data_IF_576600105441
#
_entry.id   IF_576600105441
#
_cell.length_a   1.000
_cell.length_b   1.000
_cell.length_c   1.000
_cell.angle_alpha   90.00
_cell.angle_beta   90.00
_cell.angle_gamma   90.00
#
_symmetry.space_group_name_H-M   'P 1'
#
loop_
_entity.id
_entity.type
_entity.pdbx_description
1 polymer ?
#
# COMPACT_ATOMS: atom_id res chain seq x y z
N UNK A 1 15.10 -15.27 -11.09
CA UNK A 1 14.74 -14.50 -9.98
C UNK A 1 13.26 -14.79 -9.74
N UNK A 2 12.64 -15.88 -8.45
CA UNK A 2 11.29 -16.33 -8.37
C UNK A 2 10.60 -16.73 -9.76
N UNK A 3 10.96 -17.60 -9.93
CA UNK A 3 9.60 -18.59 -10.88
C UNK A 3 8.43 -18.90 -10.17
N UNK A 4 7.83 -18.19 -9.52
CA UNK A 4 6.62 -17.82 -8.99
C UNK A 4 6.01 -17.98 -10.39
N UNK A 5 4.95 -18.24 -10.26
CA UNK A 5 3.54 -17.67 -11.25
C UNK A 5 3.11 -16.91 -10.66
N UNK A 6 2.22 -16.37 -11.70
CA UNK A 6 1.56 -14.89 -11.27
C UNK A 6 0.32 -15.11 -10.40
N UNK A 7 -0.07 -16.59 -10.07
CA UNK A 7 -1.54 -17.13 -9.55
C UNK A 7 -0.79 -17.15 -7.82
N UNK A 8 0.08 -17.93 -8.06
CA UNK A 8 0.81 -18.26 -6.95
C UNK A 8 1.60 -17.12 -5.97
N UNK A 9 1.81 -15.56 -6.80
CA UNK A 9 2.65 -14.28 -6.12
C UNK A 9 1.20 -14.09 -5.98
N UNK A 10 0.37 -13.86 -6.40
CA UNK A 10 -1.37 -13.29 -5.88
C UNK A 10 -1.70 -13.71 -4.62
N UNK A 11 -1.76 -15.21 -4.35
CA UNK A 11 -2.30 -15.55 -3.49
C UNK A 11 -1.17 -15.20 -2.44
N UNK A 12 0.56 -15.38 -2.76
CA UNK A 12 1.26 -14.96 -1.20
C UNK A 12 0.95 -13.36 -0.86
N UNK A 13 0.80 -12.21 -2.05
CA UNK A 13 0.98 -11.31 -1.47
C UNK A 13 -0.65 -10.90 -0.68
N UNK A 14 -1.50 -11.47 -1.47
CA UNK A 14 -2.67 -11.03 -0.87
C UNK A 14 -2.55 -11.40 0.96
N UNK A 15 -2.10 -12.66 1.56
CA UNK A 15 -1.83 -13.52 2.48
C UNK A 15 -0.98 -12.14 2.87
N UNK A 16 0.07 -11.93 2.49
CA UNK A 16 1.13 -10.83 3.43
C UNK A 16 0.56 -9.83 3.61
N UNK A 17 -0.36 -8.94 2.53
CA UNK A 17 -1.35 -7.74 2.75
C UNK A 17 -2.18 -7.88 3.83
N UNK A 18 -2.61 -8.98 4.43
CA UNK A 18 -3.84 -9.57 5.56
C UNK A 18 -5.27 -9.87 4.56
N UNK A 19 -5.38 -10.05 3.85
CA UNK A 19 -6.42 -10.42 2.91
C UNK A 19 -6.92 -12.08 2.84
N UNK A 20 -6.30 -12.59 3.10
CA UNK A 20 -5.76 -14.34 3.75
C UNK A 20 -5.35 -14.89 4.51
N UNK A 21 -6.57 -15.53 5.37
CA UNK A 21 -6.73 -16.18 6.91
C UNK A 21 -5.05 -16.88 6.59
N UNK A 22 -4.74 -17.15 8.06
CA UNK A 22 -3.64 -18.02 7.88
C UNK A 22 -4.27 -19.68 8.06
N UNK A 23 -5.21 -19.76 8.09
CA UNK A 23 -5.37 -21.31 7.36
C UNK A 23 -5.87 -21.57 6.57
N UNK A 24 -6.26 -20.25 5.60
CA UNK A 24 -6.26 -20.40 4.11
C UNK A 24 -5.15 -20.66 3.17
N UNK A 25 -4.07 -20.06 4.01
CA UNK A 25 -2.55 -20.06 3.60
C UNK A 25 -2.02 -21.51 3.91
N UNK A 26 -2.40 -22.13 4.86
CA UNK A 26 -1.60 -23.07 5.67
C UNK A 26 -1.99 -24.46 4.12
N UNK A 27 -3.63 -24.00 3.62
CA UNK A 27 -4.14 -24.88 3.36
C UNK A 27 -3.27 -24.91 1.05
N UNK A 28 -3.74 -24.16 1.28
CA UNK A 28 -2.98 -23.66 -0.26
C UNK A 28 -0.88 -23.69 -0.19
N UNK A 29 -0.08 -24.21 1.26
CA UNK A 29 1.41 -23.76 0.95
C UNK A 29 1.15 -25.88 1.21
N UNK A 30 0.43 -26.14 1.66
CA UNK A 30 0.22 -28.02 1.44
C UNK A 30 -0.08 -28.40 -0.16
N UNK A 31 -0.83 -27.68 -0.90
CA UNK A 31 -0.87 -27.77 -2.07
C UNK A 31 0.37 -27.68 -2.86
N UNK A 32 0.55 -26.68 -2.65
CA UNK A 32 2.06 -25.70 -3.72
C UNK A 32 3.29 -26.74 -4.25
N UNK A 33 2.97 -27.47 -5.05
CA UNK A 33 4.60 -27.76 -5.45
C UNK A 33 5.14 -26.92 -6.23
N UNK A 34 5.18 -25.63 -6.38
CA UNK A 34 5.97 -24.51 -6.83
C UNK A 34 6.22 -23.74 -5.41
N UNK A 35 5.82 -23.79 -4.42
CA UNK A 35 6.35 -23.19 -3.47
C UNK A 35 7.81 -24.21 -2.87
N UNK A 36 7.36 -25.30 -2.78
CA UNK A 36 8.31 -26.38 -2.52
C UNK A 36 9.40 -26.38 -3.37
N UNK A 37 9.54 -26.28 -4.81
CA UNK A 37 10.63 -25.90 -5.49
C UNK A 37 11.60 -24.68 -5.62
N UNK A 38 10.67 -23.97 -5.39
CA UNK A 38 11.52 -22.26 -5.31
C UNK A 38 11.53 -21.75 -3.80
N UNK A 39 11.26 -22.00 -3.32
CA UNK A 39 11.74 -21.15 -1.27
C UNK A 39 13.27 -22.33 -1.05
N UNK A 40 13.94 -21.58 -0.64
CA UNK A 40 15.13 -22.53 0.04
C UNK A 40 14.29 -23.56 1.04
N UNK A 41 15.12 -24.60 0.42
CA UNK A 41 14.57 -25.81 1.33
C UNK A 41 14.31 -25.40 2.91
N UNK A 42 15.46 -25.21 3.37
CA UNK A 42 15.28 -24.89 5.17
C UNK A 42 14.28 -23.97 5.50
N UNK A 43 13.94 -22.83 5.05
CA UNK A 43 12.71 -21.88 5.22
C UNK A 43 11.53 -22.25 4.68
N UNK A 44 11.49 -23.47 3.81
CA UNK A 44 10.48 -23.99 3.32
C UNK A 44 9.75 -24.63 4.34
N UNK A 45 11.20 -25.95 5.16
CA UNK A 45 10.40 -26.76 6.38
C UNK A 45 10.49 -25.80 7.27
N UNK A 46 10.52 -24.76 7.43
CA UNK A 46 10.56 -23.69 9.09
C UNK A 46 8.97 -23.61 8.73
N UNK A 47 8.51 -22.93 7.75
CA UNK A 47 7.59 -22.77 7.32
C UNK A 47 6.11 -23.63 7.28
N UNK A 48 6.43 -24.82 6.67
CA UNK A 48 5.75 -25.73 7.16
C UNK A 48 5.53 -26.26 8.47
N UNK A 49 6.26 -25.94 9.18
CA UNK A 49 6.85 -26.23 10.66
C UNK A 49 5.83 -25.37 11.90
N UNK A 50 4.97 -24.59 11.00
CA UNK A 50 4.99 -23.21 11.80
C UNK A 50 3.41 -23.82 12.69
N UNK A 51 2.87 -23.39 13.46
CA UNK A 51 1.64 -23.60 14.36
C UNK A 51 0.38 -22.93 13.31
N UNK A 52 -0.12 -22.72 11.97
CA UNK A 52 -1.23 -21.72 11.55
C UNK A 52 -2.41 -21.66 12.41
N UNK A 53 -2.50 -23.01 13.35
CA UNK A 53 -4.02 -22.36 14.07
C UNK A 53 -3.33 -20.87 15.59
N UNK A 54 -2.54 -20.66 15.67
CA UNK A 54 -2.10 -19.43 16.25
C UNK A 54 -1.81 -18.20 15.42
N UNK A 55 -2.63 -17.28 15.50
CA UNK A 55 -2.58 -16.07 15.20
C UNK A 55 -1.40 -15.43 15.01
N UNK A 56 -0.71 -15.22 16.20
CA UNK A 56 0.84 -14.54 16.23
C UNK A 56 1.66 -15.41 15.07
N UNK A 57 1.65 -16.34 14.26
CA UNK A 57 2.46 -16.98 14.05
C UNK A 57 2.57 -16.26 12.77
N UNK A 58 1.58 -16.48 12.30
CA UNK A 58 1.24 -14.86 11.42
C UNK A 58 2.67 -13.93 11.07
N UNK A 59 3.06 -13.52 11.70
CA UNK A 59 4.13 -12.89 11.55
C UNK A 59 5.81 -13.41 11.15
N UNK A 60 5.68 -14.92 12.18
CA UNK A 60 6.77 -15.84 11.68
C UNK A 60 6.67 -16.42 10.38
N UNK A 61 5.26 -16.50 9.85
CA UNK A 61 5.06 -16.62 8.33
C UNK A 61 5.60 -15.62 7.69
N UNK A 62 5.05 -14.70 7.70
CA UNK A 62 5.67 -13.25 7.15
C UNK A 62 7.30 -12.99 6.77
N UNK A 63 7.97 -13.08 8.17
CA UNK A 63 9.41 -13.31 8.17
C UNK A 63 10.57 -14.46 6.81
N UNK A 64 9.60 -15.55 6.86
CA UNK A 64 10.13 -16.46 6.59
C UNK A 64 9.71 -16.79 4.60
N UNK A 65 8.40 -15.58 4.65
CA UNK A 65 8.06 -15.45 2.58
C UNK A 65 9.09 -14.16 2.08
N UNK A 66 9.33 -13.39 3.10
CA UNK A 66 10.26 -12.24 2.62
C UNK A 66 11.26 -12.53 2.04
N UNK A 67 12.08 -13.73 3.20
CA UNK A 67 13.26 -13.67 2.19
C UNK A 67 13.44 -14.95 1.00
N UNK A 68 12.28 -15.26 0.51
CA UNK A 68 12.38 -16.03 -0.70
C UNK A 68 11.10 -15.37 -1.42
N UNK A 69 10.99 -13.98 -1.43
CA UNK A 69 9.89 -13.44 -2.42
C UNK A 69 10.60 -11.66 -2.96
N UNK A 70 10.32 -11.34 -4.34
CA UNK A 70 10.79 -10.36 -4.28
C UNK A 70 10.13 -9.12 -3.83
N UNK A 71 10.45 -8.73 -2.39
CA UNK A 71 9.87 -7.73 -1.45
C UNK A 71 9.45 -6.05 -2.55
N UNK A 72 10.24 -6.02 -3.75
CA UNK A 72 9.95 -4.93 -4.43
C UNK A 72 8.95 -5.18 -5.09
N UNK A 73 8.55 -6.29 -5.67
CA UNK A 73 7.24 -6.72 -6.68
C UNK A 73 6.11 -6.76 -5.12
N UNK A 74 6.38 -6.86 -4.19
CA UNK A 74 5.17 -7.18 -3.83
C UNK A 74 5.15 -5.62 -3.11
N UNK A 75 5.84 -4.38 -2.65
CA UNK A 75 5.30 -3.48 -2.54
C UNK A 75 5.14 -2.64 -3.79
N UNK A 76 4.86 -3.08 -4.91
CA UNK A 76 4.28 -2.57 -6.15
C UNK A 76 2.89 -2.87 -5.89
N UNK A 77 2.98 -4.73 -5.81
CA UNK A 77 1.63 -4.87 -5.78
C UNK A 77 0.88 -4.47 -4.64
N UNK A 78 1.27 -4.01 -3.30
CA UNK A 78 0.60 -3.19 -2.74
C UNK A 78 -0.15 -2.23 -2.22
N UNK A 79 1.04 -1.31 -2.48
CA UNK A 79 0.63 0.04 -3.03
C UNK A 79 -0.14 0.23 -4.17
N UNK A 80 -0.14 -0.69 -5.38
CA UNK A 80 -1.66 -0.63 -6.42
C UNK A 80 -2.66 -1.02 -5.69
N UNK A 81 -2.81 -2.37 -4.83
CA UNK A 81 -4.07 -2.80 -3.84
C UNK A 81 -4.61 -1.27 -3.45
N UNK A 82 -4.08 -0.55 -2.35
CA UNK A 82 -4.46 0.40 -1.85
C UNK A 82 -5.04 1.51 -2.54
N UNK A 83 -4.14 2.38 -3.97
CA UNK A 83 -4.92 2.74 -4.57
C UNK A 83 -5.89 2.30 -5.83
N UNK A 84 -6.25 1.56 -5.74
CA UNK A 84 -7.40 0.84 -6.63
C UNK A 84 -8.42 0.68 -6.05
N UNK A 85 -7.97 0.29 -4.38
CA UNK A 85 -9.19 -0.08 -3.17
C UNK A 85 -9.85 1.53 -3.19
N UNK A 86 -9.03 2.91 -3.23
CA UNK A 86 -9.50 4.17 -2.84
C UNK A 86 -9.69 4.56 -4.29
N UNK A 87 -10.07 4.24 -5.45
CA UNK A 87 -10.39 4.79 -6.89
C UNK A 87 -11.65 3.88 -6.57
N UNK A 88 -11.77 2.93 -6.33
CA UNK A 88 -12.89 2.25 -6.58
C UNK A 88 -13.86 2.41 -5.29
N UNK A 89 -13.42 2.53 -4.36
CA UNK A 89 -14.02 3.20 -3.09
C UNK A 89 -14.53 1.61 -2.37
N UNK A 90 -13.61 0.78 -2.43
CA UNK A 90 -13.55 -0.52 -1.95
C UNK A 90 -13.91 -0.59 -0.35
N UNK A 91 -14.36 -1.68 0.27
CA UNK A 91 -13.96 -1.92 1.45
C UNK A 91 -12.91 -1.16 2.49
N UNK A 92 -13.37 -0.42 3.38
CA UNK A 92 -12.56 0.34 4.17
C UNK A 92 -11.21 1.21 3.65
N UNK A 93 -11.74 1.94 2.14
CA UNK A 93 -11.38 2.94 1.60
C UNK A 93 -11.03 3.84 2.53
N UNK A 94 -11.97 4.69 3.42
CA UNK A 94 -11.94 5.77 4.06
C UNK A 94 -10.47 5.23 5.30
N UNK A 95 -10.53 4.45 5.40
CA UNK A 95 -8.70 3.82 6.19
C UNK A 95 -7.69 3.46 5.59
N UNK A 96 -7.97 3.16 3.96
CA UNK A 96 -6.95 3.09 3.25
C UNK A 96 -6.44 4.73 2.63
N UNK A 97 -6.96 5.64 2.86
CA UNK A 97 -6.78 6.61 2.72
C UNK A 97 -5.61 7.75 3.99
N UNK A 98 -6.52 7.10 5.62
CA UNK A 98 -5.86 7.75 6.23
C UNK A 98 -4.12 7.08 6.05
N UNK A 99 -4.13 5.96 5.88
CA UNK A 99 -2.52 4.92 5.90
C UNK A 99 -2.06 5.96 4.97
N UNK A 100 -2.37 6.42 3.94
CA UNK A 100 -1.01 6.91 3.22
C UNK A 100 0.14 8.08 3.94
N UNK A 101 -0.82 8.50 5.10
CA UNK A 101 -0.26 9.66 5.59
C UNK A 101 1.03 9.02 6.61
N UNK A 102 0.71 7.51 7.06
CA UNK A 102 1.29 6.42 8.39
C UNK A 102 2.79 6.16 6.82
N UNK A 103 2.55 5.64 5.53
CA UNK A 103 3.28 5.41 4.38
C UNK A 103 4.23 6.60 4.29
N UNK A 104 3.39 8.04 3.91
CA UNK A 104 4.83 8.79 4.41
C UNK A 104 5.62 8.93 5.41
N UNK A 105 4.95 9.02 6.21
CA UNK A 105 5.80 8.72 7.45
C UNK A 105 6.85 8.14 7.51
N UNK A 106 6.69 6.98 6.92
CA UNK A 106 7.73 6.25 7.11
C UNK A 106 8.98 5.94 5.78
N UNK A 107 8.75 7.33 5.17
CA UNK A 107 9.70 7.16 4.29
C UNK A 107 9.82 7.18 2.95
N UNK A 108 7.96 6.91 2.33
CA UNK A 108 7.46 6.46 1.09
C UNK A 108 7.33 8.08 1.01
N UNK A 109 7.98 9.37 1.19
CA UNK A 109 7.84 10.59 0.79
C UNK A 109 7.52 11.13 -0.65
N UNK A 110 7.51 10.04 -1.77
CA UNK A 110 6.94 10.33 -3.05
C UNK A 110 5.29 10.48 -2.72
N UNK A 111 4.86 10.13 -2.06
CA UNK A 111 3.07 10.11 -1.19
C UNK A 111 3.31 11.50 -0.41
N UNK A 112 4.07 12.41 -0.40
CA UNK A 112 3.75 13.82 0.07
C UNK A 112 1.82 14.45 -0.50
N UNK A 113 1.85 14.73 -1.12
CA UNK A 113 0.46 14.85 -1.57
C UNK A 113 -0.33 14.30 -1.11
N UNK A 114 -0.20 12.76 -1.40
CA UNK A 114 -1.52 11.47 -0.87
C UNK A 114 -1.55 11.71 0.75
N UNK A 115 -0.21 11.76 1.66
CA UNK A 115 -0.35 11.76 3.16
C UNK A 115 -0.45 13.06 3.17
N UNK A 116 -0.51 14.16 3.21
CA UNK A 116 -0.22 15.31 3.76
C UNK A 116 -1.57 16.12 3.43
N UNK A 117 -2.01 16.23 2.40
CA UNK A 117 -3.62 16.49 1.53
C UNK A 117 -4.53 15.97 2.10
N UNK A 118 -4.06 14.35 2.08
CA UNK A 118 -5.58 13.54 1.88
C UNK A 118 -5.85 12.61 3.42
N UNK A 119 -4.26 12.08 3.77
CA UNK A 119 -3.96 10.95 4.87
C UNK A 119 -4.42 11.68 5.80
N UNK A 120 -3.52 12.44 6.24
CA UNK A 120 -3.75 13.37 7.17
C UNK A 120 -5.51 14.28 8.00
N UNK A 121 -5.82 14.63 6.76
CA UNK A 121 -7.27 14.96 6.59
C UNK A 121 -7.95 14.20 7.44
N UNK A 122 -8.24 12.84 6.86
CA UNK A 122 -9.02 11.70 8.09
C UNK A 122 -8.11 11.29 8.78
N UNK A 123 -6.06 11.13 8.95
CA UNK A 123 -6.26 10.75 10.55
C UNK A 123 -6.80 11.82 11.66
N UNK A 124 -6.18 12.61 11.43
CA UNK A 124 -7.22 13.71 12.20
C UNK A 124 -7.83 15.02 11.95
N UNK A 125 -9.15 14.34 11.62
CA UNK A 125 -10.32 15.67 11.11
C UNK A 125 -10.54 16.45 11.39
N UNK A 126 -10.69 17.78 11.04
CA UNK A 126 -10.75 19.28 11.56
C UNK A 126 -12.00 19.15 12.35
N UNK A 127 -13.26 18.82 12.06
CA UNK A 127 -14.51 18.53 12.28
C UNK A 127 -14.87 18.12 13.34
N UNK A 128 -13.83 17.38 14.08
CA UNK A 128 -13.69 16.82 15.39
C UNK A 128 -12.91 17.26 16.38
N UNK A 129 -12.05 19.15 15.62
CA UNK A 129 -11.11 19.40 16.24
C UNK A 129 -9.85 18.43 16.73
N UNK A 130 -9.33 17.63 15.98
CA UNK A 130 -8.49 16.50 15.86
C UNK A 130 -8.74 15.51 17.13
N UNK A 131 -9.26 15.60 17.82
CA UNK A 131 -9.43 14.79 18.76
C UNK A 131 -10.17 12.97 18.89
N UNK A 132 -10.21 12.88 17.15
CA UNK A 132 -10.85 11.60 16.77
C UNK A 132 -9.83 11.05 15.90
N UNK A 133 -9.63 9.99 15.79
CA UNK A 133 -8.98 9.55 14.44
C UNK A 133 -9.95 8.85 13.06
N UNK A 134 -9.92 8.77 12.19
CA UNK A 134 -11.09 8.57 11.65
C UNK A 134 -11.46 6.70 11.86
N UNK A 135 -10.45 5.82 12.25
CA UNK A 135 -11.18 4.52 13.48
C UNK A 135 -11.87 4.60 14.11
N UNK A 136 -12.32 6.04 15.11
CA UNK A 136 -12.86 6.07 15.82
C UNK A 136 -14.11 6.33 15.82
N UNK A 137 -14.34 7.20 14.64
CA UNK A 137 -15.79 7.16 13.71
C UNK A 137 -16.33 5.92 13.10
N UNK A 138 -18.27 6.53 13.53
CA UNK A 138 -19.16 5.80 12.70
C UNK A 138 -18.75 5.40 11.19
N UNK A 139 -19.13 4.27 10.71
CA UNK A 139 -19.18 4.05 9.34
C UNK A 139 -19.87 4.85 8.56
N UNK A 140 -20.89 5.71 8.75
CA UNK A 140 -21.28 6.76 7.78
C UNK A 140 -20.56 8.25 8.13
N UNK A 141 -19.88 8.70 8.93
CA UNK A 141 -18.82 10.36 8.90
C UNK A 141 -17.57 9.69 8.63
N UNK A 142 -16.89 8.21 8.44
CA UNK A 142 -15.99 7.99 7.65
C UNK A 142 -16.11 8.05 6.26
N UNK A 143 -17.23 7.70 5.66
CA UNK A 143 -17.67 7.63 4.45
C UNK A 143 -17.76 9.00 4.00
N UNK A 144 -18.40 10.03 5.07
CA UNK A 144 -18.94 11.09 4.56
C UNK A 144 -17.52 12.38 4.28
N UNK A 145 -16.65 12.02 5.48
CA UNK A 145 -15.22 12.74 5.11
C UNK A 145 -14.45 12.00 3.95
N UNK A 146 -14.42 10.87 3.83
CA UNK A 146 -13.54 10.32 3.05
C UNK A 146 -14.25 10.61 1.50
N UNK A 147 -15.75 10.80 1.13
CA UNK A 147 -16.17 11.43 -0.30
C UNK A 147 -16.12 12.88 0.00
N UNK A 148 -15.38 13.89 0.99
CA UNK A 148 -15.14 15.26 0.21
C UNK A 148 -14.03 15.57 -0.42
N UNK A 149 -13.36 14.50 -0.33
CA UNK A 149 -12.02 14.00 -1.03
C UNK A 149 -11.71 13.74 -2.54
N UNK A 150 -13.01 13.20 -3.05
CA UNK A 150 -13.03 13.11 -4.34
C UNK A 150 -13.82 13.95 -5.39
N UNK A 151 -13.54 14.67 -6.33
CA UNK A 151 -12.28 13.05 -7.28
C UNK A 151 -10.99 13.54 -7.24
N UNK A 152 -10.56 14.85 -6.33
CA UNK A 152 -9.13 15.04 -6.43
C UNK A 152 -8.21 14.21 -6.32
N UNK A 153 -8.73 13.35 -5.20
CA UNK A 153 -7.82 12.41 -4.66
C UNK A 153 -7.49 10.94 -6.06
N UNK A 154 -8.32 10.82 -6.97
CA UNK A 154 -8.36 9.89 -7.53
C UNK A 154 -7.11 10.42 -8.91
N UNK A 155 -6.91 11.77 -9.25
CA UNK A 155 -5.60 12.14 -10.09
C UNK A 155 -4.48 11.83 -9.38
N UNK A 156 -4.52 12.43 -8.07
CA UNK A 156 -3.31 12.13 -7.70
C UNK A 156 -2.77 10.64 -6.84
N UNK A 157 -3.99 9.74 -6.94
CA UNK A 157 -3.31 8.25 -7.33
C UNK A 157 -2.74 7.91 -8.79
N UNK A 158 -3.68 8.25 -9.58
CA UNK A 158 -3.35 7.76 -11.08
C UNK A 158 -1.91 8.35 -11.26
N UNK A 159 -2.01 9.58 -11.01
CA UNK A 159 -0.40 10.29 -10.93
C UNK A 159 0.80 9.22 -10.19
N UNK A 160 0.76 9.13 -9.14
CA UNK A 160 1.75 8.04 -8.32
C UNK A 160 1.48 6.72 -9.22
N UNK A 161 0.56 6.06 -9.27
CA UNK A 161 0.83 4.65 -10.30
C UNK A 161 1.52 4.65 -11.49
N UNK A 162 1.47 5.95 -12.22
CA UNK A 162 2.16 6.21 -13.50
C UNK A 162 3.66 6.17 -13.11
N UNK A 163 3.70 6.93 -12.50
CA UNK A 163 5.54 6.74 -11.78
C UNK A 163 5.58 5.78 -11.15
N UNK A 164 5.17 4.85 -10.37
CA UNK A 164 5.22 3.01 -10.61
C UNK A 164 5.94 2.70 -11.61
N UNK A 165 4.65 2.48 -12.63
CA UNK A 165 4.45 2.16 -13.55
C UNK A 165 5.62 2.16 -15.01
N UNK A 166 5.92 3.44 -14.51
CA UNK A 166 7.06 4.20 -15.84
C UNK A 166 8.66 4.19 -14.88
N UNK A 167 8.59 3.90 -13.96
CA UNK A 167 9.85 3.56 -13.11
C UNK A 167 10.74 4.66 -12.32
N UNK A 168 10.12 5.92 -12.88
CA UNK A 168 10.40 7.55 -11.81
C UNK A 168 10.28 6.52 -10.58
N UNK A 169 9.73 6.09 -9.96
CA UNK A 169 9.90 5.67 -8.41
C UNK A 169 9.99 4.40 -8.27
N UNK A 170 11.22 3.59 -8.16
CA UNK A 170 11.09 2.37 -7.69
C UNK A 170 11.40 2.27 -6.51
N UNK A 171 9.88 1.20 -5.73
CA UNK A 171 9.96 0.92 -4.28
C UNK A 171 11.23 -0.24 -3.80
N UNK A 172 11.73 -0.30 -2.96
CA UNK A 172 12.87 -1.24 -3.12
C UNK A 172 12.34 -2.64 -1.95
N UNK A 173 11.40 -2.41 -1.62
CA UNK A 173 10.83 -3.31 -0.32
C UNK A 173 11.63 -3.76 0.85
N UNK A 174 12.50 -2.45 1.16
CA UNK A 174 13.41 -2.23 2.31
C UNK A 174 13.02 -1.58 3.11
N UNK A 175 14.06 -1.25 4.13
CA UNK A 175 14.02 -0.44 5.19
C UNK A 175 15.58 0.02 5.71
N UNK A 176 15.87 1.42 5.93
CA UNK A 176 17.11 2.11 5.88
C UNK A 176 17.13 1.74 7.26
N UNK A 177 18.33 2.03 8.08
CA UNK A 177 19.26 2.27 9.22
C UNK A 177 17.92 2.66 10.41
N UNK A 178 16.85 4.09 10.13
CA UNK A 178 16.09 4.47 10.60
C UNK A 178 14.74 3.94 10.68
N UNK A 179 14.49 2.53 9.80
CA UNK A 179 13.65 1.98 9.93
C UNK A 179 12.40 2.55 8.66
N UNK A 180 12.89 3.35 7.98
CA UNK A 180 12.00 3.98 6.48
C UNK A 180 12.12 3.10 5.42
N UNK A 181 11.12 3.08 4.80
CA UNK A 181 11.47 2.38 3.44
C UNK A 181 12.25 3.04 2.81
N UNK A 182 13.43 2.61 1.57
CA UNK A 182 14.05 3.01 0.38
C UNK A 182 12.93 2.70 -0.78
N UNK A 183 13.68 3.64 -1.32
CA UNK A 183 13.12 3.74 -2.58
C UNK A 183 14.00 4.61 -3.69
N UNK A 184 13.67 4.64 -5.17
CA UNK A 184 15.13 5.13 -5.72
C UNK A 184 13.80 6.06 -6.65
N UNK A 185 14.59 7.59 -6.91
CA UNK A 185 13.47 8.23 -7.50
C UNK A 185 14.34 9.41 -8.51
N UNK A 186 13.54 8.83 -9.76
CA UNK A 186 14.03 9.14 -10.90
C UNK A 186 13.34 10.49 -11.23
N UNK A 187 12.38 10.88 -10.63
CA UNK A 187 11.34 11.99 -11.76
C UNK A 187 12.53 13.20 -11.54
N UNK A 188 12.61 14.16 -12.61
CA UNK A 188 13.25 15.24 -12.76
C UNK A 188 11.84 16.77 -11.63
N UNK A 189 12.42 17.84 -10.98
CA UNK A 189 12.57 18.70 -10.44
C UNK A 189 10.94 18.92 -10.45
N UNK A 190 10.26 18.83 -12.55
CA UNK A 190 8.74 19.68 -12.51
C UNK A 190 8.24 17.93 -11.75
N UNK A 191 8.47 17.15 -12.69
CA UNK A 191 7.74 15.91 -11.95
C UNK A 191 7.36 15.70 -10.52
N UNK A 192 8.41 15.81 -9.50
CA UNK A 192 8.35 15.87 -7.88
C UNK A 192 7.69 16.96 -7.86
N UNK A 193 7.58 18.06 -8.09
CA UNK A 193 6.98 19.37 -8.00
C UNK A 193 5.24 19.22 -8.20
N UNK A 194 4.45 18.15 -9.67
CA UNK A 194 3.46 17.46 -9.00
C UNK A 194 3.04 16.72 -8.05
N UNK A 195 4.16 16.26 -6.89
CA UNK A 195 3.63 15.59 -6.06
C UNK A 195 3.63 16.37 -4.37
N UNK A 196 4.20 17.27 -4.70
CA UNK A 196 4.82 18.38 -3.49
C UNK A 196 3.68 19.15 -3.14
N UNK A 197 3.07 19.62 -1.64
CA UNK A 197 2.32 20.26 -0.97
C UNK A 197 2.31 21.56 -1.71
N UNK A 198 3.55 22.33 -1.52
CA UNK A 198 3.59 23.83 -2.01
C UNK A 198 2.90 24.44 -2.84
N UNK A 199 2.33 23.32 -3.81
CA UNK A 199 1.95 23.52 -5.16
C UNK A 199 0.38 23.85 -5.43
N UNK A 200 -0.53 23.54 -4.11
CA UNK A 200 -1.71 23.66 -4.19
C UNK A 200 -2.82 24.36 -4.80
N UNK A 201 -2.13 25.69 -4.51
CA UNK A 201 -2.87 27.17 -4.85
C UNK A 201 -2.94 27.36 -6.94
N UNK A 202 -2.02 27.09 -6.75
CA UNK A 202 -1.75 26.62 -8.53
C UNK A 202 -2.63 25.60 -9.10
N UNK A 203 -2.80 24.77 -8.08
CA UNK A 203 -3.56 23.24 -8.67
C UNK A 203 -4.21 22.98 -8.32
N UNK A 204 -5.18 23.82 -7.84
CA UNK A 204 -6.71 24.28 -7.89
C UNK A 204 -7.34 24.68 -9.05
N UNK A 205 -6.52 25.24 -10.09
CA UNK A 205 -7.41 24.75 -11.56
C UNK A 205 -6.85 24.73 -12.46
N UNK A 206 -5.87 23.22 -12.65
CA UNK A 206 -5.64 22.77 -13.49
C UNK A 206 -6.67 21.24 -13.76
N UNK A 207 -7.01 20.94 -12.79
CA UNK A 207 -8.26 19.71 -12.20
C UNK A 207 -9.45 20.32 -12.59
N UNK A 208 -9.68 21.30 -12.98
CA UNK A 208 -11.31 21.34 -13.63
C UNK A 208 -11.29 21.39 -14.90
N UNK A 209 -9.93 21.54 -15.69
CA UNK A 209 -10.13 21.74 -17.34
C UNK A 209 -10.40 19.78 -17.47
N UNK A 210 -9.83 19.09 -16.73
CA UNK A 210 -10.33 17.47 -17.12
C UNK A 210 -11.92 17.27 -17.16
N UNK A 211 -12.76 18.04 -16.60
CA UNK A 211 -14.42 17.67 -16.43
C UNK A 211 -14.76 18.43 -17.62
N UNK A 212 -14.50 18.07 -18.93
CA UNK A 212 -15.12 18.55 -20.20
C UNK A 212 -14.54 17.72 -21.07
N UNK A 213 -15.25 16.44 -20.67
CA UNK A 213 -15.18 14.92 -21.73
C UNK A 213 -16.49 14.39 -21.20
#
# INVERSE_FOLDING_TARGET
MNNLSELTKEIIFTFLFGNLSLQEFEIFLYESKEIENTFKYDEYIELLSLNFSKRSNRHEAFKIIEKNIDMSEYEVWRLNKIFNSIVHREENYPQLIASLYDLYCKGYYFLNILGLDFGLHLTYPREYNYDKNISELIKSEQIKLANALYPEIIYHVHLIQRFLNDKKIIVTGKLNDFNNYEYIDNRNEEEKAQTEYSNIENKRKWWQFWRSE
#
